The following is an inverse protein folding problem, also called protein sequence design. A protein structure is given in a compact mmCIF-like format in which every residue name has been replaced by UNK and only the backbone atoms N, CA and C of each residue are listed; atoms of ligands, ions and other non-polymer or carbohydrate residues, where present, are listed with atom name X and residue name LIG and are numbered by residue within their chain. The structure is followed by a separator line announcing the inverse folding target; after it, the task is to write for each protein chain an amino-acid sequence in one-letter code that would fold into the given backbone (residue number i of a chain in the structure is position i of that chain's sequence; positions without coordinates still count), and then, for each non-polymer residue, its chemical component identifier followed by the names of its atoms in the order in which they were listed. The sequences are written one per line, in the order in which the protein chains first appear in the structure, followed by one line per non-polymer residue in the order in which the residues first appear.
data_IF_537138793916
#
_entry.id   IF_537138793916
#
_cell.length_a   1.000
_cell.length_b   1.000
_cell.length_c   1.000
_cell.angle_alpha   90.00
_cell.angle_beta   90.00
_cell.angle_gamma   90.00
#
_symmetry.space_group_name_H-M   'P 1'
#
loop_
_entity.id
_entity.type
_entity.pdbx_description
1 polymer ?
#
# COMPACT_ATOMS: atom_id res chain seq x y z
N UNK A 1 26.52 11.08 26.72
CA UNK A 1 26.69 9.94 25.32
C UNK A 1 25.96 10.42 24.44
N UNK A 2 26.28 11.58 23.86
CA UNK A 2 26.06 11.86 22.27
C UNK A 2 24.62 11.25 21.47
N UNK A 3 23.84 12.24 20.69
CA UNK A 3 24.35 13.25 19.92
C UNK A 3 22.88 14.38 19.44
N UNK A 4 23.07 15.59 19.50
CA UNK A 4 22.72 16.97 18.57
C UNK A 4 21.63 16.39 17.84
N UNK A 5 20.55 16.75 17.66
CA UNK A 5 20.03 17.92 17.20
C UNK A 5 20.60 18.75 16.14
N UNK A 6 20.42 18.89 15.35
CA UNK A 6 20.57 20.28 14.44
C UNK A 6 19.51 20.37 13.38
N UNK A 7 18.80 21.21 13.41
CA UNK A 7 17.96 21.93 13.04
C UNK A 7 18.48 23.05 11.82
N UNK A 8 17.74 22.81 10.41
CA UNK A 8 18.01 23.88 9.24
C UNK A 8 16.95 23.76 8.86
N UNK A 9 16.63 25.14 9.24
CA UNK A 9 15.58 25.72 8.11
C UNK A 9 16.06 27.30 7.33
N UNK A 10 15.88 26.63 6.32
CA UNK A 10 16.45 27.86 5.34
C UNK A 10 15.29 28.85 4.97
N UNK A 11 15.28 29.79 5.55
CA UNK A 11 14.60 30.96 4.46
C UNK A 11 15.44 31.97 3.89
N UNK A 12 14.88 32.47 2.83
CA UNK A 12 15.12 32.79 1.86
C UNK A 12 16.05 34.41 1.37
N UNK A 13 17.23 34.61 0.67
CA UNK A 13 17.79 35.82 0.20
C UNK A 13 16.86 37.16 -0.63
N UNK A 14 16.42 37.95 0.48
CA UNK A 14 15.91 39.25 -0.31
C UNK A 14 17.46 39.96 -0.52
N UNK A 15 17.94 40.11 -2.08
CA UNK A 15 19.15 41.27 -2.49
C UNK A 15 18.69 42.67 -2.31
N UNK A 16 19.07 43.44 -1.82
CA UNK A 16 19.05 44.85 -2.30
C UNK A 16 20.13 44.95 -2.97
N UNK A 17 19.90 45.68 -3.96
CA UNK A 17 20.98 46.77 -4.59
C UNK A 17 20.11 47.25 -5.72
N UNK A 18 20.15 48.80 -5.95
CA UNK A 18 20.70 49.67 -5.52
C UNK A 18 20.04 50.85 -6.25
N UNK A 19 20.15 51.88 -5.27
CA UNK A 19 19.75 53.11 -5.75
C UNK A 19 20.90 53.94 -6.64
N UNK A 20 20.88 54.52 -7.85
CA UNK A 20 21.54 54.93 -8.44
C UNK A 20 20.67 56.12 -8.88
N UNK A 21 21.15 57.50 -8.74
CA UNK A 21 20.79 58.52 -9.21
C UNK A 21 21.38 58.99 -10.57
N UNK A 22 20.89 60.04 -11.36
CA UNK A 22 21.45 61.15 -12.25
C UNK A 22 22.46 60.83 -13.04
N UNK A 23 22.28 60.70 -14.44
CA UNK A 23 22.86 61.64 -15.20
C UNK A 23 22.31 61.94 -16.53
N UNK A 24 21.80 63.03 -17.11
CA UNK A 24 21.54 63.25 -18.35
C UNK A 24 22.78 62.98 -19.44
N UNK A 25 22.85 62.76 -20.09
CA UNK A 25 23.16 63.28 -21.78
C UNK A 25 21.93 63.76 -22.38
N UNK A 26 22.27 65.21 -23.07
CA UNK A 26 21.00 65.86 -24.05
C UNK A 26 21.96 65.43 -25.60
N UNK A 27 21.03 64.66 -25.59
CA UNK A 27 21.42 64.61 -27.46
C UNK A 27 19.69 64.17 -28.09
N UNK A 28 19.06 64.85 -28.40
CA UNK A 28 17.88 64.96 -29.04
C UNK A 28 18.08 64.68 -30.72
N UNK A 29 18.12 63.43 -30.96
CA UNK A 29 17.81 63.58 -32.60
C UNK A 29 16.10 62.65 -32.94
N UNK A 30 15.39 63.70 -32.92
CA UNK A 30 13.58 63.36 -33.66
C UNK A 30 14.16 62.87 -34.85
N UNK A 31 14.20 61.31 -35.09
CA UNK A 31 13.84 60.58 -35.93
C UNK A 31 12.27 60.32 -36.66
N UNK A 32 11.55 61.36 -37.26
CA UNK A 32 10.58 60.38 -37.83
C UNK A 32 10.55 59.48 -38.39
N UNK A 33 10.26 58.20 -37.50
CA UNK A 33 10.07 57.02 -39.10
C UNK A 33 9.43 57.39 -39.68
N UNK A 34 9.22 57.46 -41.22
CA UNK A 34 8.51 57.28 -42.15
C UNK A 34 7.86 55.66 -41.83
N UNK A 35 6.67 55.29 -41.83
CA UNK A 35 6.14 53.83 -42.10
C UNK A 35 6.68 53.36 -43.33
N UNK A 36 7.95 53.24 -43.28
CA UNK A 36 8.46 52.01 -44.32
C UNK A 36 8.16 50.80 -44.12
N UNK A 37 6.89 50.43 -45.38
CA UNK A 37 6.49 49.46 -45.75
C UNK A 37 7.30 48.29 -46.01
N UNK A 38 7.63 47.72 -44.83
CA UNK A 38 9.03 46.32 -45.02
C UNK A 38 8.12 45.27 -45.86
N UNK A 39 8.22 45.53 -47.03
CA UNK A 39 8.29 44.65 -47.86
C UNK A 39 9.15 43.31 -47.14
N UNK A 40 9.22 42.71 -46.55
CA UNK A 40 9.92 41.32 -46.47
C UNK A 40 9.28 40.27 -47.28
N UNK A 41 9.81 39.29 -48.17
CA UNK A 41 8.75 38.88 -48.76
C UNK A 41 9.07 37.17 -47.63
N UNK A 42 8.46 36.93 -46.78
CA UNK A 42 8.32 36.38 -45.91
C UNK A 42 6.78 35.32 -46.34
N UNK A 43 5.99 34.64 -47.36
CA UNK A 43 4.84 34.44 -46.88
C UNK A 43 3.68 35.25 -47.24
N UNK A 44 3.78 35.81 -48.63
CA UNK A 44 2.41 37.07 -48.74
C UNK A 44 1.40 35.87 -49.01
N UNK A 45 0.52 35.70 -48.13
CA UNK A 45 -1.13 35.10 -48.43
C UNK A 45 -1.21 35.85 -49.03
N UNK A 46 -1.70 35.64 -50.53
CA UNK A 46 -2.31 36.31 -51.49
C UNK A 46 -3.19 37.17 -51.01
N UNK A 47 -3.37 38.04 -51.34
CA UNK A 47 -4.45 39.10 -50.55
C UNK A 47 -6.03 39.07 -50.38
N UNK A 48 -6.97 38.21 -51.90
CA UNK A 48 -7.70 36.71 -51.67
C UNK A 48 -8.11 36.39 -50.56
N UNK A 49 -6.58 35.20 -50.66
CA UNK A 49 -6.88 35.03 -49.20
C UNK A 49 -6.75 35.69 -47.15
N UNK A 50 -6.05 36.66 -47.31
CA UNK A 50 -6.60 37.65 -46.30
C UNK A 50 -7.71 38.41 -46.28
N UNK A 51 -8.46 38.85 -47.59
CA UNK A 51 -9.51 39.07 -47.53
C UNK A 51 -10.50 37.79 -47.46
N UNK A 52 -10.40 36.97 -47.65
CA UNK A 52 -10.93 35.66 -47.08
C UNK A 52 -11.12 35.65 -45.77
N UNK A 53 -10.14 35.35 -45.35
CA UNK A 53 -9.73 35.39 -43.47
C UNK A 53 -10.71 36.76 -43.33
N UNK A 54 -11.05 37.78 -43.41
CA UNK A 54 -11.34 39.48 -42.68
C UNK A 54 -12.56 39.30 -42.99
N UNK A 55 -13.22 38.57 -44.24
CA UNK A 55 -15.09 37.97 -44.62
C UNK A 55 -14.91 37.22 -43.93
N UNK A 56 -14.34 35.80 -43.35
CA UNK A 56 -14.89 35.30 -42.75
C UNK A 56 -14.80 35.51 -41.41
N UNK A 57 -14.15 36.78 -40.56
CA UNK A 57 -14.30 36.78 -39.26
C UNK A 57 -15.43 37.83 -38.69
N UNK A 58 -16.12 38.28 -39.78
CA UNK A 58 -16.85 38.96 -39.43
C UNK A 58 -18.06 38.02 -38.71
N UNK A 59 -18.78 38.51 -38.24
CA UNK A 59 -20.03 37.45 -36.68
C UNK A 59 -20.93 37.61 -37.78
N UNK A 60 -21.40 36.76 -38.88
CA UNK A 60 -22.36 36.32 -39.30
C UNK A 60 -23.34 35.29 -39.75
N UNK A 61 -24.21 34.87 -39.23
CA UNK A 61 -24.31 33.33 -39.38
C UNK A 61 -24.99 33.25 -41.25
N UNK A 62 -24.62 33.81 -41.79
CA UNK A 62 -24.62 33.55 -43.39
C UNK A 62 -24.10 34.11 -44.66
N UNK A 63 -23.30 33.16 -45.40
CA UNK A 63 -22.10 33.17 -46.21
C UNK A 63 -22.87 34.55 -47.04
N UNK A 64 -23.86 34.28 -47.82
CA UNK A 64 -24.15 36.24 -48.19
C UNK A 64 -23.99 37.19 -47.62
N UNK A 65 -23.89 37.04 -46.16
CA UNK A 65 -24.55 38.23 -45.22
C UNK A 65 -23.02 38.69 -45.09
N UNK A 66 -21.97 37.65 -44.76
CA UNK A 66 -20.58 37.91 -44.90
C UNK A 66 -19.73 39.13 -46.23
N UNK A 67 -19.84 38.91 -47.18
CA UNK A 67 -19.89 39.82 -48.34
C UNK A 67 -20.98 41.45 -47.94
N UNK A 68 -22.25 40.71 -48.20
CA UNK A 68 -23.03 42.27 -48.09
C UNK A 68 -22.92 43.10 -46.47
N UNK A 69 -22.73 42.67 -45.28
CA UNK A 69 -22.45 43.03 -44.41
C UNK A 69 -20.95 44.34 -44.53
N UNK A 70 -19.74 43.97 -45.46
CA UNK A 70 -18.84 44.70 -45.94
C UNK A 70 -19.55 46.07 -46.66
N UNK A 71 -20.13 45.57 -47.79
CA UNK A 71 -20.78 46.01 -48.41
C UNK A 71 -21.75 47.54 -47.94
N UNK A 72 -22.78 46.77 -47.36
CA UNK A 72 -23.74 47.79 -46.56
C UNK A 72 -22.90 48.47 -45.58
N UNK A 73 -21.87 48.08 -44.92
CA UNK A 73 -21.26 48.92 -43.89
C UNK A 73 -20.50 50.25 -44.49
N UNK A 74 -19.98 49.86 -45.92
CA UNK A 74 -19.18 50.63 -46.60
C UNK A 74 -20.18 51.48 -47.21
N UNK A 75 -21.56 51.02 -47.76
CA UNK A 75 -22.45 51.66 -48.34
C UNK A 75 -22.95 52.76 -47.47
N UNK A 76 -23.45 52.41 -45.91
CA UNK A 76 -23.49 53.03 -44.53
C UNK A 76 -22.90 54.43 -44.59
N UNK A 77 -21.40 53.76 -44.45
CA UNK A 77 -20.23 55.07 -44.21
C UNK A 77 -20.26 55.92 -45.41
N UNK A 78 -20.24 55.85 -46.56
CA UNK A 78 -20.48 56.54 -47.59
C UNK A 78 -21.17 57.13 -48.06
N UNK A 79 -22.79 56.78 -47.42
CA UNK A 79 -23.84 57.52 -47.20
C UNK A 79 -24.02 58.73 -45.78
N UNK A 80 -23.34 58.19 -44.69
CA UNK A 80 -23.04 58.36 -43.38
C UNK A 80 -22.36 60.25 -43.92
N UNK A 81 -21.00 59.57 -44.41
CA UNK A 81 -20.02 60.77 -44.85
C UNK A 81 -20.67 61.60 -45.63
N UNK A 82 -21.78 61.16 -47.00
CA UNK A 82 -22.51 62.04 -47.71
C UNK A 82 -23.23 62.83 -46.80
N UNK A 83 -24.49 62.14 -46.38
CA UNK A 83 -25.37 63.12 -45.47
C UNK A 83 -24.62 63.80 -44.09
N UNK A 84 -23.15 64.35 -43.92
CA UNK A 84 -22.72 64.51 -43.01
C UNK A 84 -23.34 64.13 -41.31
N UNK A 85 -23.52 62.61 -41.47
CA UNK A 85 -24.25 62.71 -40.06
C UNK A 85 -23.64 62.65 -38.69
N UNK A 86 -21.83 62.50 -39.43
CA UNK A 86 -21.02 62.73 -37.99
C UNK A 86 -20.47 64.17 -38.21
N UNK A 87 -20.90 64.87 -37.36
CA UNK A 87 -20.19 66.39 -37.12
C UNK A 87 -19.00 66.55 -35.64
N UNK A 88 -17.90 66.68 -36.87
CA UNK A 88 -16.44 66.81 -36.14
C UNK A 88 -16.39 67.97 -35.21
N UNK A 89 -16.68 67.40 -33.63
CA UNK A 89 -16.82 69.04 -32.89
C UNK A 89 -15.77 68.59 -31.53
N UNK A 90 -15.64 69.10 -30.95
CA UNK A 90 -15.24 69.18 -29.73
C UNK A 90 -14.83 67.59 -29.06
N UNK A 91 -15.85 66.99 -29.24
CA UNK A 91 -16.13 65.56 -29.02
C UNK A 91 -15.40 64.86 -29.31
N UNK A 92 -15.58 64.99 -30.33
CA UNK A 92 -14.72 64.21 -31.42
C UNK A 92 -13.31 63.27 -31.40
N UNK A 93 -12.65 64.78 -30.38
CA UNK A 93 -10.75 64.44 -29.73
C UNK A 93 -11.41 63.24 -28.25
N UNK A 94 -12.19 63.85 -27.90
CA UNK A 94 -12.85 62.87 -26.81
C UNK A 94 -13.16 61.49 -27.18
N UNK A 95 -13.80 61.17 -28.47
CA UNK A 95 -14.04 59.81 -28.80
C UNK A 95 -13.01 58.88 -29.58
N UNK A 96 -12.13 60.17 -29.82
CA UNK A 96 -10.38 59.38 -30.46
C UNK A 96 -9.68 58.95 -29.29
N UNK A 97 -9.29 59.94 -28.19
CA UNK A 97 -8.91 59.73 -27.09
C UNK A 97 -9.87 58.21 -25.68
N UNK A 98 -10.53 58.19 -25.91
CA UNK A 98 -11.64 57.42 -25.53
C UNK A 98 -11.17 55.81 -26.15
N UNK A 99 -11.50 55.90 -27.69
CA UNK A 99 -10.90 54.89 -28.77
C UNK A 99 -9.06 54.37 -28.25
N UNK A 100 -8.27 55.52 -28.05
CA UNK A 100 -7.24 54.68 -27.83
C UNK A 100 -7.06 54.45 -26.60
N UNK A 101 -7.53 55.06 -26.05
CA UNK A 101 -7.37 54.26 -24.35
C UNK A 101 -8.15 52.95 -23.92
N UNK A 102 -9.20 52.65 -24.88
CA UNK A 102 -10.14 51.22 -25.06
C UNK A 102 -8.93 50.63 -25.66
N UNK A 103 -8.21 51.05 -26.47
CA UNK A 103 -7.15 49.87 -27.67
C UNK A 103 -6.16 49.75 -26.11
N UNK A 104 -5.93 50.50 -25.86
CA UNK A 104 -4.42 50.41 -24.59
C UNK A 104 -5.14 49.41 -23.69
N UNK A 105 -6.42 49.57 -22.92
CA UNK A 105 -6.87 48.81 -22.16
C UNK A 105 -7.27 47.10 -22.54
N UNK A 106 -7.59 47.24 -24.06
CA UNK A 106 -7.93 45.84 -24.93
C UNK A 106 -6.58 44.86 -24.98
N UNK A 107 -5.33 45.85 -25.06
CA UNK A 107 -4.12 44.74 -24.81
C UNK A 107 -2.93 44.64 -23.71
N UNK A 108 -3.24 45.69 -22.99
CA UNK A 108 -2.47 45.95 -21.26
C UNK A 108 -3.65 45.07 -20.51
N UNK A 109 -4.69 45.46 -20.49
CA UNK A 109 -5.75 45.40 -19.13
C UNK A 109 -6.58 44.35 -19.61
N UNK A 110 -7.01 43.14 -20.63
CA UNK A 110 -6.72 42.06 -20.89
C UNK A 110 -6.12 41.15 -20.53
N UNK A 111 -4.49 41.57 -20.77
CA UNK A 111 -3.70 40.16 -20.60
C UNK A 111 -3.65 40.33 -18.59
N UNK A 112 -3.45 41.59 -18.16
CA UNK A 112 -3.44 41.54 -16.51
C UNK A 112 -4.44 40.95 -15.74
N UNK A 113 -5.68 41.31 -16.77
CA UNK A 113 -6.86 41.20 -15.75
C UNK A 113 -7.17 38.78 -16.11
N UNK A 114 -6.86 38.55 -17.31
CA UNK A 114 -6.84 37.29 -17.63
C UNK A 114 -5.84 36.72 -16.48
N UNK A 115 -4.44 37.48 -16.50
CA UNK A 115 -3.36 36.35 -15.49
C UNK A 115 -4.17 36.67 -14.09
N UNK A 116 -4.97 37.62 -13.76
CA UNK A 116 -5.33 37.32 -12.22
C UNK A 116 -6.76 36.42 -11.94
N UNK A 117 -7.13 36.63 -13.29
CA UNK A 117 -8.53 35.84 -13.13
C UNK A 117 -8.03 34.49 -12.94
N UNK A 118 -7.02 33.59 -14.26
CA UNK A 118 -6.63 32.09 -14.22
C UNK A 118 -5.88 31.94 -12.75
N UNK A 119 -4.76 33.04 -12.03
CA UNK A 119 -4.36 32.73 -10.54
C UNK A 119 -5.61 32.81 -10.01
N UNK A 120 -6.80 33.52 -9.58
CA UNK A 120 -7.59 33.24 -8.78
C UNK A 120 -8.87 32.30 -9.02
N UNK A 121 -8.99 31.77 -9.68
CA UNK A 121 -9.99 30.19 -10.39
C UNK A 121 -8.76 28.79 -9.93
N UNK A 122 -7.48 29.03 -9.83
CA UNK A 122 -6.41 28.32 -9.85
C UNK A 122 -6.27 28.11 -8.17
N UNK A 123 -6.42 28.98 -7.77
CA UNK A 123 -6.43 28.79 -6.06
C UNK A 123 -7.68 28.37 -5.49
N UNK A 124 -9.00 29.09 -6.05
CA UNK A 124 -10.36 28.60 -5.46
C UNK A 124 -10.51 26.88 -6.04
N UNK A 125 -10.25 26.45 -6.94
CA UNK A 125 -9.70 25.49 -7.45
C UNK A 125 -9.00 24.22 -6.70
N UNK A 126 -7.64 24.42 -6.27
CA UNK A 126 -6.87 24.01 -5.33
C UNK A 126 -7.13 23.55 -4.05
N UNK A 127 -7.98 24.98 -3.36
CA UNK A 127 -8.34 25.00 -2.27
C UNK A 127 -9.54 23.90 -2.24
N UNK A 128 -10.99 24.20 -3.28
CA UNK A 128 -11.72 23.18 -3.35
C UNK A 128 -11.04 21.78 -3.56
N UNK A 129 -10.02 21.28 -3.98
CA UNK A 129 -9.69 20.03 -4.31
C UNK A 129 -9.00 19.65 -2.99
N UNK A 130 -8.24 20.23 -2.52
CA UNK A 130 -7.61 20.02 -1.18
C UNK A 130 -8.48 19.96 0.18
N UNK A 131 -9.47 20.47 -0.29
CA UNK A 131 -10.37 20.24 1.04
C UNK A 131 -11.64 18.84 0.80
N UNK A 132 -11.86 19.10 -0.68
CA UNK A 132 -12.12 17.74 -0.86
C UNK A 132 -11.03 16.08 -0.83
N UNK A 133 -9.83 16.71 -0.73
CA UNK A 133 -9.19 15.23 -0.56
C UNK A 133 -8.49 15.63 1.28
N UNK A 134 -8.60 16.18 1.81
CA UNK A 134 -8.86 16.30 3.49
C UNK A 134 -9.91 15.85 3.83
N UNK A 135 -11.39 15.82 3.75
CA UNK A 135 -12.48 15.33 3.63
C UNK A 135 -12.54 14.20 3.81
N UNK A 136 -12.40 13.88 2.49
CA UNK A 136 -12.05 12.16 2.33
C UNK A 136 -11.00 11.87 3.08
N UNK A 137 -9.59 11.95 3.23
CA UNK A 137 -8.72 11.04 4.52
C UNK A 137 -9.20 11.36 6.20
N UNK A 138 -10.01 12.24 6.18
CA UNK A 138 -10.54 12.93 7.58
C UNK A 138 -11.56 11.47 7.57
N UNK A 139 -12.63 11.25 6.53
CA UNK A 139 -13.41 10.24 6.84
C UNK A 139 -12.81 8.86 7.10
N UNK A 140 -11.75 8.34 6.59
CA UNK A 140 -11.07 7.91 5.98
C UNK A 140 -10.38 7.25 7.47
N UNK A 141 -9.93 8.13 7.89
CA UNK A 141 -8.95 8.05 9.64
C UNK A 141 -10.23 8.01 10.92
N UNK A 142 -11.21 8.12 10.38
CA UNK A 142 -12.40 8.18 10.98
C UNK A 142 -13.14 6.25 11.20
N UNK A 143 -12.80 6.58 9.79
CA UNK A 143 -13.56 4.15 9.63
C UNK A 143 -12.38 3.60 9.95
N UNK A 144 -11.10 3.81 9.85
CA UNK A 144 -10.31 2.98 10.15
C UNK A 144 -9.70 2.98 12.12
N UNK A 145 -10.27 4.50 12.94
CA UNK A 145 -10.17 4.06 13.99
C UNK A 145 -11.70 3.58 14.78
N UNK A 146 -12.45 3.67 14.09
CA UNK A 146 -13.83 2.85 14.06
C UNK A 146 -13.93 1.57 14.28
N UNK A 147 -12.99 0.90 13.08
CA UNK A 147 -12.76 -0.86 12.94
C UNK A 147 -11.68 -0.89 14.01
N UNK A 148 -11.19 -0.40 14.57
CA UNK A 148 -10.41 -0.86 15.54
C UNK A 148 -10.83 -0.75 16.42
N UNK A 149 -11.87 0.17 16.85
CA UNK A 149 -12.96 -0.35 18.31
C UNK A 149 -13.81 -1.66 17.87
N UNK A 150 -14.12 -2.11 16.59
CA UNK A 150 -14.93 -2.82 16.68
C UNK A 150 -14.20 -4.50 16.62
N UNK A 151 -12.94 -4.20 16.66
CA UNK A 151 -12.07 -5.26 17.12
C UNK A 151 -11.65 -5.66 18.33
N UNK A 152 -12.24 -4.39 19.23
CA UNK A 152 -11.43 -4.38 20.46
C UNK A 152 -12.30 -5.89 21.64
N UNK A 153 -13.74 -5.89 20.93
CA UNK A 153 -14.75 -6.46 21.53
C UNK A 153 -14.52 -8.19 21.12
N UNK A 154 -14.07 -8.43 19.77
CA UNK A 154 -13.49 -9.78 19.49
C UNK A 154 -12.15 -10.26 19.74
N UNK A 155 -11.20 -9.58 20.19
CA UNK A 155 -10.25 -9.52 21.35
C UNK A 155 -10.55 -10.08 22.53
N UNK A 156 -11.33 -9.15 22.92
CA UNK A 156 -11.86 -9.10 24.70
C UNK A 156 -12.78 -10.55 24.67
N UNK A 157 -13.50 -10.76 23.82
CA UNK A 157 -14.65 -11.79 23.96
C UNK A 157 -13.30 -13.18 23.72
N UNK A 158 -12.25 -13.42 22.73
CA UNK A 158 -10.99 -14.56 22.62
C UNK A 158 -10.37 -14.24 23.60
N UNK A 159 -10.17 -13.37 24.00
CA UNK A 159 -9.62 -13.93 25.64
C UNK A 159 -9.70 -14.54 26.99
N UNK A 160 -11.07 -14.03 26.81
CA UNK A 160 -12.41 -15.03 27.83
C UNK A 160 -12.34 -16.07 27.38
N UNK A 161 -12.46 -16.39 26.67
CA UNK A 161 -12.77 -17.94 25.75
C UNK A 161 -11.66 -19.00 25.59
N UNK A 162 -10.23 -18.28 25.59
CA UNK A 162 -9.26 -18.52 25.16
C UNK A 162 -8.78 -19.13 26.84
N UNK A 163 -8.94 -18.38 27.61
CA UNK A 163 -8.65 -18.46 29.21
C UNK A 163 -9.76 -19.39 29.61
N UNK A 164 -11.05 -19.41 29.31
CA UNK A 164 -11.92 -20.85 29.83
C UNK A 164 -11.10 -21.94 29.07
N UNK A 165 -10.99 -22.70 28.17
CA UNK A 165 -10.48 -23.50 27.63
C UNK A 165 -9.19 -23.58 27.63
N UNK A 166 -8.44 -22.61 28.23
CA UNK A 166 -6.91 -23.05 28.97
C UNK A 166 -7.43 -23.77 30.52
N UNK A 167 -8.54 -23.02 30.98
CA UNK A 167 -8.46 -23.87 32.52
C UNK A 167 -9.40 -25.45 32.37
N UNK A 168 -10.28 -25.59 30.86
CA UNK A 168 -10.75 -26.54 30.95
C UNK A 168 -9.79 -27.70 30.81
N UNK A 169 -8.92 -27.12 29.58
CA UNK A 169 -7.83 -28.60 29.05
C UNK A 169 -6.88 -28.35 30.50
N UNK A 170 -6.60 -28.05 31.21
CA UNK A 170 -5.91 -27.82 32.40
C UNK A 170 -6.86 -28.94 33.40
N UNK A 171 -8.03 -28.89 33.22
CA UNK A 171 -8.49 -29.81 34.44
C UNK A 171 -8.66 -31.27 33.85
N UNK A 172 -8.52 -31.31 32.03
CA UNK A 172 -8.92 -32.29 31.51
C UNK A 172 -7.47 -33.61 32.04
N UNK A 173 -6.76 -32.58 31.43
CA UNK A 173 -5.14 -33.01 31.73
C UNK A 173 -4.95 -33.21 33.26
N UNK A 174 -5.22 -32.59 34.63
CA UNK A 174 -5.04 -32.75 36.03
C UNK A 174 -5.93 -34.85 35.87
N UNK A 175 -7.00 -34.84 35.34
CA UNK A 175 -8.06 -36.22 35.43
C UNK A 175 -7.24 -37.21 34.81
N UNK A 176 -6.81 -37.16 33.68
CA UNK A 176 -5.89 -37.82 32.59
C UNK A 176 -4.85 -38.54 33.32
N UNK A 177 -3.78 -37.61 34.41
CA UNK A 177 -2.63 -37.57 34.75
C UNK A 177 -3.20 -38.05 36.22
N UNK A 178 -3.83 -37.79 36.99
CA UNK A 178 -4.54 -38.66 38.00
C UNK A 178 -5.11 -39.80 37.70
N UNK A 179 -5.48 -40.80 36.37
CA UNK A 179 -6.10 -41.82 36.01
C UNK A 179 -4.11 -42.83 35.30
N UNK A 180 -3.61 -41.93 34.97
CA UNK A 180 -2.51 -42.47 34.73
C UNK A 180 -1.35 -42.74 35.77
N UNK A 181 -1.27 -41.88 36.21
CA UNK A 181 -0.65 -42.07 37.90
C UNK A 181 -1.13 -43.27 38.67
N UNK A 182 -2.53 -43.46 38.92
CA UNK A 182 -2.85 -44.42 39.53
C UNK A 182 -2.90 -46.19 38.20
N UNK A 183 -2.69 -45.94 37.64
CA UNK A 183 -2.70 -47.38 36.71
C UNK A 183 -1.18 -47.26 36.47
N UNK A 184 -0.19 -46.42 36.51
CA UNK A 184 1.11 -46.83 36.63
C UNK A 184 1.23 -47.67 38.46
N UNK A 185 0.84 -47.50 38.96
CA UNK A 185 1.15 -47.76 40.60
C UNK A 185 0.67 -49.18 40.51
N UNK A 186 -0.58 -49.14 40.31
CA UNK A 186 -1.01 -50.62 39.97
C UNK A 186 0.01 -51.54 39.58
N UNK A 187 0.16 -51.00 37.80
CA UNK A 187 1.25 -51.87 37.46
C UNK A 187 2.40 -52.08 38.24
N UNK A 188 3.00 -51.02 38.13
CA UNK A 188 3.83 -51.56 38.93
C UNK A 188 3.99 -52.41 40.15
N UNK A 189 3.01 -51.94 41.14
CA UNK A 189 2.83 -53.52 42.20
C UNK A 189 2.72 -54.97 41.67
N UNK A 190 1.92 -54.87 40.42
CA UNK A 190 1.79 -56.19 39.61
C UNK A 190 2.94 -57.04 38.86
N UNK A 191 3.64 -55.79 38.61
CA UNK A 191 5.24 -55.97 37.99
C UNK A 191 5.91 -56.69 39.06
N UNK A 192 5.94 -56.05 40.12
CA UNK A 192 6.94 -56.50 41.63
C UNK A 192 6.19 -58.02 41.97
N UNK A 193 5.32 -58.02 42.07
CA UNK A 193 4.74 -59.26 42.44
C UNK A 193 4.94 -60.39 41.11
N UNK A 194 4.74 -60.12 40.08
CA UNK A 194 4.98 -61.49 38.96
C UNK A 194 6.37 -61.51 39.38
N UNK A 195 7.47 -60.67 39.37
CA UNK A 195 8.77 -60.98 39.52
C UNK A 195 8.95 -61.85 40.65
N UNK A 196 8.31 -61.39 41.53
CA UNK A 196 8.52 -61.64 43.13
C UNK A 196 8.29 -63.69 42.80
N UNK A 197 6.81 -63.55 41.96
CA UNK A 197 6.04 -65.02 41.74
C UNK A 197 7.66 -65.44 40.96
N UNK A 198 8.12 -65.15 39.81
CA UNK A 198 8.65 -65.82 39.24
C UNK A 198 10.05 -65.97 40.00
N UNK A 199 10.53 -65.34 40.86
CA UNK A 199 11.74 -65.49 41.50
C UNK A 199 11.52 -66.61 42.40
N UNK A 200 10.42 -66.92 43.20
CA UNK A 200 10.17 -67.94 43.70
C UNK A 200 9.51 -69.53 43.19
N UNK A 201 9.20 -69.29 42.39
CA UNK A 201 9.33 -70.02 41.37
C UNK A 201 10.53 -70.94 40.81
N UNK A 202 11.60 -69.97 40.41
CA UNK A 202 13.28 -70.38 40.17
C UNK A 202 13.62 -70.69 41.03
N UNK A 203 13.38 -70.58 42.45
CA UNK A 203 14.08 -70.93 43.51
C UNK A 203 13.77 -72.30 43.74
N UNK A 204 12.21 -72.52 43.69
CA UNK A 204 12.07 -73.74 43.83
C UNK A 204 12.15 -74.69 43.08
N UNK A 205 12.24 -74.78 41.40
CA UNK A 205 12.71 -75.07 40.57
C UNK A 205 14.05 -75.43 41.29
N UNK A 206 15.08 -74.84 41.19
CA UNK A 206 16.24 -75.04 42.01
C UNK A 206 16.35 -76.06 42.80
N UNK A 207 15.67 -75.67 43.77
CA UNK A 207 16.02 -76.68 44.80
C UNK A 207 15.38 -78.57 44.82
N UNK A 208 14.21 -78.40 44.15
CA UNK A 208 13.90 -79.53 43.52
C UNK A 208 14.99 -80.23 42.93
N UNK A 209 15.48 -79.62 41.98
CA UNK A 209 16.79 -79.87 41.31
C UNK A 209 17.97 -80.25 42.18
N UNK A 210 17.83 -79.85 43.03
CA UNK A 210 19.31 -80.16 44.43
C UNK A 210 18.73 -81.16 44.79
N UNK A 211 17.63 -81.59 45.08
CA UNK A 211 17.02 -82.51 45.84
C UNK A 211 16.97 -84.04 45.03
N UNK A 212 16.87 -83.52 43.91
CA UNK A 212 16.50 -84.65 43.02
C UNK A 212 18.02 -84.83 42.10
N UNK A 213 18.78 -84.11 42.61
CA UNK A 213 20.34 -84.30 41.99
C UNK A 213 20.86 -85.28 43.22
N UNK A 214 20.47 -84.92 44.44
CA UNK A 214 21.56 -85.64 45.93
C UNK A 214 21.08 -86.87 45.81
N UNK A 215 19.04 -87.37 45.51
CA UNK A 215 18.76 -88.09 45.51
C UNK A 215 19.32 -89.42 44.47
N UNK A 216 19.84 -88.78 43.27
CA UNK A 216 20.45 -89.53 42.22
C UNK A 216 21.71 -90.16 42.49
N UNK A 217 22.47 -88.62 42.87
CA UNK A 217 23.63 -89.15 43.32
C UNK A 217 24.14 -90.18 44.82
N UNK A 218 23.22 -89.88 45.65
CA UNK A 218 22.85 -91.13 46.84
C UNK A 218 22.49 -92.50 46.63
N UNK A 219 21.67 -92.56 45.44
CA UNK A 219 21.22 -94.02 44.75
C UNK A 219 22.23 -94.87 43.67
N UNK A 220 23.48 -93.69 43.05
CA UNK A 220 24.45 -93.94 42.37
C UNK A 220 25.64 -94.42 43.06
N UNK A 221 26.16 -94.30 44.46
CA UNK A 221 27.23 -94.38 45.07
C UNK A 221 26.80 -96.32 45.74
N UNK A 222 24.96 -96.35 45.72
CA UNK A 222 24.68 -97.92 46.12
C UNK A 222 25.17 -98.95 45.78
N UNK A 223 25.76 -99.73 45.88
CA UNK A 223 26.17 -101.21 45.18
C UNK A 223 24.59 -101.58 44.59
N UNK A 224 23.56 -101.67 45.51
CA UNK A 224 22.41 -102.05 44.79
C UNK A 224 21.77 -101.53 43.29
N UNK A 225 22.02 -100.18 42.97
CA UNK A 225 21.91 -99.27 41.55
C UNK A 225 22.92 -99.49 40.86
N UNK A 226 24.35 -100.31 41.08
CA UNK A 226 24.88 -100.51 39.94
C UNK A 226 25.15 -101.95 39.51
N UNK A 227 24.48 -102.65 40.28
CA UNK A 227 23.65 -103.89 39.82
C UNK A 227 22.86 -104.18 39.20
N UNK A 228 21.61 -102.99 39.48
CA UNK A 228 20.38 -102.79 39.11
C UNK A 228 20.50 -102.16 37.36
N UNK A 229 21.08 -101.35 38.15
CA UNK A 229 21.90 -100.53 36.31
C UNK A 229 22.25 -101.32 35.61
N UNK A 230 23.85 -102.29 35.90
CA UNK A 230 23.97 -103.46 35.06
C UNK A 230 23.06 -104.41 34.62
N UNK A 231 22.03 -105.18 35.49
CA UNK A 231 21.36 -105.80 34.77
C UNK A 231 20.10 -105.12 33.84
N UNK A 232 19.82 -103.96 34.01
CA UNK A 232 18.80 -103.26 33.34
C UNK A 232 19.86 -102.94 31.62
N UNK A 233 21.15 -102.65 31.96
CA UNK A 233 22.01 -102.54 30.50
C UNK A 233 21.98 -103.77 29.46
N UNK A 234 22.30 -104.75 30.79
CA UNK A 234 22.26 -106.45 30.40
C UNK A 234 20.54 -106.52 29.11
N UNK A 235 20.09 -106.31 30.30
CA UNK A 235 18.45 -106.23 29.84
C UNK A 235 18.55 -105.86 28.55
N UNK A 236 18.40 -104.30 28.14
CA UNK A 236 18.42 -103.58 27.18
C UNK A 236 19.35 -104.36 25.79
N UNK A 237 20.43 -104.42 26.17
CA UNK A 237 21.97 -105.44 25.23
C UNK A 237 20.80 -106.72 25.03
N UNK A 238 20.58 -107.06 25.42
CA UNK A 238 19.79 -108.84 25.47
C UNK A 238 18.62 -108.57 24.32
N UNK A 239 17.50 -107.17 24.62
CA UNK A 239 16.51 -106.98 23.76
C UNK A 239 17.00 -106.46 22.50
N UNK A 240 18.09 -105.64 22.18
CA UNK A 240 18.45 -105.02 20.92
C UNK A 240 19.27 -106.66 20.05
N UNK A 241 19.71 -107.57 20.67
CA UNK A 241 20.55 -108.56 20.53
C UNK A 241 19.71 -109.60 19.91
N UNK A 242 17.88 -109.63 20.85
CA UNK A 242 17.41 -110.46 20.29
C UNK A 242 15.96 -109.79 19.70
N UNK A 243 16.19 -108.68 19.16
CA UNK A 243 15.91 -108.18 17.56
C UNK A 243 16.54 -107.60 16.52
N UNK A 244 17.62 -108.10 16.83
CA UNK A 244 18.83 -108.04 15.63
C UNK A 244 18.74 -109.68 14.89
#
# INVERSE_FOLDING_TARGET
MSSKLFCLRSFPSVQRTAWQRLVLPSTRKFSLTPTTFDKTPSGRIPPDQKAANIISSVPSTSLLTKSGVLTVTAAALATAISKGIYVVNDESIVVASFLGLVGVFGTLGRKAYNEWSDKTIAKIGGIMQAARNDHTSAIRERIDQVASLQEVESVTQALFHTSKETARMEAEIFELEQRVALAKEAKSVLDSWVHHEANVRAEQQERLVEDVLARVNSKVSTQKFQQDALNESLGEIEKVLASA
#
